data_IF_926829976659
#
_entry.id   IF_926829976659
#
_cell.length_a   1.000
_cell.length_b   1.000
_cell.length_c   1.000
_cell.angle_alpha   90.00
_cell.angle_beta   90.00
_cell.angle_gamma   90.00
#
_symmetry.space_group_name_H-M   'P 1'
#
loop_
_entity.id
_entity.type
_entity.pdbx_description
1 polymer ?
#
# COMPACT_ATOMS: atom_id res chain seq x y z
N UNK A 1 -27.31 15.84 53.10
CA UNK A 1 -27.62 15.32 51.47
C UNK A 1 -25.95 15.48 50.98
N UNK A 2 -25.14 14.45 50.50
CA UNK A 2 -24.31 13.79 49.81
C UNK A 2 -23.84 13.85 48.60
N UNK A 3 -24.24 14.92 47.39
CA UNK A 3 -24.61 14.13 46.02
C UNK A 3 -23.65 13.76 45.61
N UNK A 4 -23.57 12.51 45.16
CA UNK A 4 -22.40 11.40 44.55
C UNK A 4 -22.27 12.12 42.73
N UNK A 5 -21.35 12.89 42.31
CA UNK A 5 -20.83 13.01 41.19
C UNK A 5 -20.15 11.39 40.45
N UNK A 6 -20.97 10.77 39.82
CA UNK A 6 -20.71 9.61 38.76
C UNK A 6 -19.95 10.12 37.58
N UNK A 7 -18.73 10.05 37.03
CA UNK A 7 -18.06 11.14 36.26
C UNK A 7 -17.87 9.99 35.48
N UNK A 8 -18.30 9.76 34.17
CA UNK A 8 -18.47 9.14 32.73
C UNK A 8 -16.89 9.18 32.46
N UNK A 9 -16.55 7.25 32.80
CA UNK A 9 -14.36 7.46 32.61
C UNK A 9 -15.11 5.78 31.79
N UNK A 10 -15.80 5.81 30.69
CA UNK A 10 -16.20 4.91 29.71
C UNK A 10 -15.72 5.23 28.10
N UNK A 11 -15.50 6.31 27.77
CA UNK A 11 -15.27 6.39 25.89
C UNK A 11 -13.84 6.43 25.61
N UNK A 12 -12.73 6.02 26.01
CA UNK A 12 -10.89 6.56 25.72
C UNK A 12 -10.94 5.52 25.73
N UNK A 13 -11.10 4.31 26.38
CA UNK A 13 -10.62 3.31 26.15
C UNK A 13 -10.60 2.31 24.98
N UNK A 14 -11.59 2.27 24.50
CA UNK A 14 -12.04 1.67 22.80
C UNK A 14 -11.19 2.11 21.71
N UNK A 15 -10.53 3.55 21.80
CA UNK A 15 -9.89 3.63 20.23
C UNK A 15 -8.57 3.33 20.26
N UNK A 16 -7.53 3.85 21.83
CA UNK A 16 -6.26 2.84 22.28
C UNK A 16 -6.40 1.67 21.41
N UNK A 17 -6.96 0.57 22.07
CA UNK A 17 -7.34 -0.83 21.38
C UNK A 17 -6.38 -1.22 19.87
N UNK A 18 -7.94 -0.33 19.32
CA UNK A 18 -7.34 -0.59 18.11
C UNK A 18 -6.71 -0.16 16.94
N UNK A 19 -5.94 0.91 17.40
CA UNK A 19 -5.56 1.25 16.60
C UNK A 19 -3.54 0.57 16.97
N UNK A 20 -3.90 -0.31 18.22
CA UNK A 20 -2.50 -1.22 19.04
C UNK A 20 -2.82 -2.13 17.69
N UNK A 21 -3.67 -2.89 17.39
CA UNK A 21 -3.64 -3.60 16.14
C UNK A 21 -3.10 -4.19 14.91
N UNK A 22 -2.84 -2.91 14.32
CA UNK A 22 -2.24 -2.42 12.74
C UNK A 22 -0.29 -2.38 13.00
N UNK A 23 -0.28 -2.19 14.06
CA UNK A 23 1.61 -1.98 14.64
C UNK A 23 2.09 -3.07 15.32
N UNK A 24 1.74 -3.96 14.94
CA UNK A 24 2.43 -5.14 15.67
C UNK A 24 3.16 -6.06 14.99
N UNK A 25 4.49 -5.48 15.45
CA UNK A 25 5.87 -6.52 15.12
C UNK A 25 5.70 -8.22 15.47
N UNK A 26 4.25 -8.17 15.89
CA UNK A 26 3.54 -9.79 15.88
C UNK A 26 3.45 -10.40 15.13
N UNK A 27 2.89 -10.16 13.30
CA UNK A 27 2.59 -10.27 12.54
C UNK A 27 3.76 -11.10 12.39
N UNK A 28 3.52 -12.49 11.94
CA UNK A 28 4.62 -13.11 10.84
C UNK A 28 4.38 -13.52 9.66
N UNK A 29 4.33 -13.33 8.34
CA UNK A 29 4.19 -13.32 7.37
C UNK A 29 5.20 -13.05 6.79
N UNK A 30 6.08 -14.09 5.87
CA UNK A 30 7.65 -13.43 5.30
C UNK A 30 7.66 -13.29 4.07
N UNK A 31 8.14 -12.20 3.32
CA UNK A 31 8.19 -11.97 2.01
C UNK A 31 8.69 -12.71 1.21
N UNK A 32 8.67 -12.80 0.05
CA UNK A 32 9.12 -13.82 -0.88
C UNK A 32 10.41 -13.04 -1.54
N UNK A 33 11.80 -14.40 -1.69
CA UNK A 33 12.48 -14.09 -2.11
C UNK A 33 12.42 -13.10 -3.74
N UNK A 34 11.31 -12.97 -4.28
CA UNK A 34 11.79 -12.03 -5.68
C UNK A 34 10.38 -12.32 -6.14
N UNK A 35 9.49 -10.92 -6.15
CA UNK A 35 8.41 -10.70 -6.67
C UNK A 35 8.04 -11.79 -8.14
N UNK A 36 9.10 -12.21 -8.76
CA UNK A 36 9.20 -13.21 -9.98
C UNK A 36 8.54 -12.74 -11.28
N UNK A 37 9.06 -11.08 -10.77
CA UNK A 37 8.82 -10.28 -12.32
C UNK A 37 9.69 -10.54 -13.62
N UNK A 38 9.32 -10.48 -14.85
CA UNK A 38 10.36 -10.96 -15.91
C UNK A 38 10.94 -9.51 -16.52
N UNK A 39 11.26 -9.84 -17.71
CA UNK A 39 11.65 -8.70 -18.41
C UNK A 39 10.58 -7.39 -17.97
N UNK A 40 12.18 -6.52 -18.01
CA UNK A 40 11.04 -4.76 -17.79
C UNK A 40 10.94 -4.20 -19.89
N UNK A 41 10.36 -3.16 -19.81
CA UNK A 41 10.26 -2.56 -20.84
C UNK A 41 9.29 -1.44 -20.74
N UNK A 42 9.35 0.00 -21.41
CA UNK A 42 9.39 1.21 -20.95
C UNK A 42 7.75 0.84 -21.75
N UNK A 43 6.75 1.66 -20.95
CA UNK A 43 5.93 2.00 -21.18
C UNK A 43 5.12 3.35 -21.63
N UNK A 44 6.08 4.33 -20.94
CA UNK A 44 5.66 5.80 -21.45
C UNK A 44 7.26 5.98 -20.52
N UNK A 45 6.70 7.77 -20.19
CA UNK A 45 7.51 8.84 -20.10
C UNK A 45 6.83 9.69 -18.82
N UNK A 46 7.22 9.51 -17.32
CA UNK A 46 6.01 10.34 -16.50
C UNK A 46 7.03 12.03 -16.48
N UNK A 47 5.73 12.85 -15.87
CA UNK A 47 6.23 14.25 -16.13
C UNK A 47 6.06 14.71 -14.66
N UNK A 48 5.58 14.18 -13.82
CA UNK A 48 5.56 14.24 -12.77
C UNK A 48 5.73 13.22 -11.85
N UNK A 49 6.27 13.05 -10.78
CA UNK A 49 6.29 11.97 -9.46
C UNK A 49 5.75 12.70 -8.51
N UNK A 50 5.04 11.72 -7.50
CA UNK A 50 4.50 11.86 -6.33
C UNK A 50 4.67 11.23 -5.14
N UNK A 51 5.18 11.38 -3.96
CA UNK A 51 5.45 10.56 -2.60
C UNK A 51 4.65 10.69 -1.93
N UNK A 52 4.45 9.75 -1.45
CA UNK A 52 3.34 9.72 -0.26
C UNK A 52 3.64 8.40 0.97
N UNK A 53 3.58 9.25 2.20
CA UNK A 53 4.15 8.77 3.59
C UNK A 53 2.35 7.54 3.48
N UNK A 54 3.13 6.40 3.94
CA UNK A 54 1.30 5.73 4.23
C UNK A 54 1.94 5.35 5.64
N UNK A 55 0.79 5.62 6.82
CA UNK A 55 0.87 5.37 8.16
C UNK A 55 2.07 5.82 8.62
N UNK A 56 2.10 7.22 8.31
CA UNK A 56 3.33 7.59 9.15
C UNK A 56 3.28 8.42 10.59
N UNK A 57 3.95 7.88 11.49
CA UNK A 57 3.52 8.16 12.96
C UNK A 57 4.44 10.05 12.78
N UNK A 58 4.99 9.95 12.27
CA UNK A 58 6.06 11.25 12.45
C UNK A 58 6.33 11.72 10.55
N UNK A 59 5.29 12.24 9.84
CA UNK A 59 5.34 12.97 8.78
C UNK A 59 6.85 13.44 8.02
N UNK A 60 7.88 13.68 8.96
CA UNK A 60 8.93 14.39 8.68
C UNK A 60 10.37 13.51 8.84
N UNK A 61 9.97 12.01 9.22
CA UNK A 61 10.57 10.92 9.59
C UNK A 61 10.65 9.82 8.75
N UNK A 62 11.03 9.31 7.68
CA UNK A 62 11.10 8.42 6.65
C UNK A 62 10.75 7.20 7.55
N UNK A 63 11.60 7.03 8.08
CA UNK A 63 11.85 5.87 8.98
C UNK A 63 10.76 5.44 10.27
N UNK A 64 10.02 6.13 10.07
CA UNK A 64 8.29 6.17 11.13
C UNK A 64 7.31 5.51 9.76
N UNK A 65 7.21 5.55 8.46
CA UNK A 65 6.40 5.49 7.53
C UNK A 65 6.25 3.44 7.48
N UNK A 66 4.43 3.18 7.57
CA UNK A 66 5.00 2.05 7.37
C UNK A 66 5.19 1.65 6.01
N UNK A 67 5.09 2.31 4.71
CA UNK A 67 5.63 2.23 3.37
C UNK A 67 5.76 3.46 3.24
N UNK A 68 6.68 4.04 1.75
CA UNK A 68 6.74 4.86 1.34
C UNK A 68 6.78 4.56 0.29
N UNK A 69 5.68 5.41 -0.56
CA UNK A 69 5.37 4.91 -2.00
C UNK A 69 5.46 5.89 -3.40
N UNK A 70 5.16 5.77 -4.16
CA UNK A 70 5.42 7.02 -5.50
C UNK A 70 4.23 6.56 -6.44
N UNK A 71 3.93 7.84 -7.03
CA UNK A 71 2.67 8.13 -8.32
C UNK A 71 3.84 8.62 -9.66
N UNK A 72 3.85 7.66 -10.09
CA UNK A 72 4.32 8.37 -11.83
C UNK A 72 3.46 8.54 -12.53
N UNK A 73 3.09 9.69 -13.18
CA UNK A 73 2.28 9.91 -14.07
C UNK A 73 2.63 10.40 -15.37
N UNK A 74 2.42 9.42 -16.29
CA UNK A 74 2.41 9.43 -17.76
C UNK A 74 1.70 10.16 -18.83
N UNK A 75 1.66 10.40 -19.74
CA UNK A 75 0.52 10.93 -20.98
C UNK A 75 -0.41 9.58 -21.07
N UNK A 76 0.41 8.59 -21.25
CA UNK A 76 -0.67 7.11 -21.51
C UNK A 76 -0.99 6.65 -19.84
N UNK A 77 0.41 6.13 -19.22
CA UNK A 77 0.55 5.44 -18.35
C UNK A 77 0.58 6.29 -17.35
N UNK A 78 0.16 5.80 -15.49
CA UNK A 78 0.13 6.37 -14.23
C UNK A 78 0.49 5.13 -13.51
N UNK A 79 1.80 4.86 -12.63
CA UNK A 79 2.21 3.88 -12.28
C UNK A 79 2.15 4.21 -10.62
N UNK A 80 1.60 3.64 -10.14
CA UNK A 80 1.74 3.79 -8.55
C UNK A 80 2.30 1.94 -7.66
N UNK A 81 3.50 2.55 -6.66
CA UNK A 81 4.16 1.72 -6.19
C UNK A 81 4.89 2.02 -5.44
N UNK A 82 5.14 1.17 -4.51
CA UNK A 82 6.34 1.39 -2.85
C UNK A 82 7.46 1.58 -3.62
N UNK A 83 8.05 2.40 -2.87
CA UNK A 83 9.34 3.60 -3.13
C UNK A 83 10.71 2.23 -2.33
N UNK A 84 10.33 2.04 -1.41
CA UNK A 84 10.98 0.72 -0.74
C UNK A 84 11.12 0.13 -1.04
N UNK A 85 10.15 -0.95 -1.77
CA UNK A 85 10.36 -1.71 -2.85
C UNK A 85 11.28 -1.84 -4.12
N UNK A 86 11.06 -0.70 -4.44
CA UNK A 86 12.10 -0.03 -6.20
C UNK A 86 13.38 0.23 -4.99
N UNK A 87 13.72 0.53 -3.99
CA UNK A 87 15.09 1.24 -3.16
C UNK A 87 15.84 -0.28 -3.50
N UNK A 88 14.65 -1.34 -2.73
CA UNK A 88 15.23 -2.66 -2.20
C UNK A 88 15.91 -3.63 -3.23
N UNK A 89 14.63 -3.53 -4.58
CA UNK A 89 15.14 -4.00 -6.48
C UNK A 89 16.45 -3.68 -6.51
N UNK A 90 16.62 -2.32 -7.03
CA UNK A 90 18.05 -1.68 -6.63
C UNK A 90 19.32 -2.14 -6.11
N UNK A 91 19.06 -2.18 -4.77
CA UNK A 91 20.26 -2.69 -4.39
C UNK A 91 20.04 -4.30 -4.61
N UNK A 92 19.54 -5.04 -5.07
CA UNK A 92 19.85 -6.19 -5.27
C UNK A 92 20.09 -6.05 -6.66
N UNK A 93 19.75 -5.69 -7.41
CA UNK A 93 20.15 -5.57 -8.75
C UNK A 93 21.52 -5.32 -9.12
N UNK A 94 22.39 -3.58 -8.05
CA UNK A 94 23.21 -3.47 -8.00
C UNK A 94 24.44 -4.60 -7.24
N UNK A 95 24.06 -5.79 -6.32
CA UNK A 95 24.49 -6.68 -6.01
C UNK A 95 24.36 -7.64 -6.79
N UNK A 96 24.48 -7.85 -7.16
CA UNK A 96 23.94 -8.72 -8.36
C UNK A 96 25.20 -8.74 -9.48
N UNK A 97 25.01 -7.27 -10.03
CA UNK A 97 26.33 -6.86 -10.73
C UNK A 97 27.40 -6.56 -10.48
N UNK A 98 27.47 -6.60 -9.22
CA UNK A 98 29.13 -6.73 -8.51
C UNK A 98 29.53 -8.36 -8.36
N UNK A 99 28.72 -8.83 -8.34
CA UNK A 99 28.98 -9.82 -7.78
C UNK A 99 28.49 -11.60 -8.26
N UNK A 100 29.12 -11.35 -10.05
CA UNK A 100 28.73 -12.07 -11.11
C UNK A 100 29.11 -14.22 -10.64
N UNK A 101 28.21 -14.38 -10.68
CA UNK A 101 28.52 -16.35 -10.45
C UNK A 101 28.47 -16.29 -8.99
N UNK A 102 27.72 -15.65 -8.52
CA UNK A 102 27.20 -16.31 -6.81
C UNK A 102 25.80 -16.77 -7.06
N UNK A 103 26.34 -17.88 -6.36
CA UNK A 103 25.07 -18.77 -6.24
C UNK A 103 23.58 -18.77 -5.48
N UNK A 104 23.61 -17.27 -4.92
CA UNK A 104 22.50 -16.87 -4.10
C UNK A 104 22.76 -15.79 -4.07
N UNK A 105 21.30 -14.71 -4.25
CA UNK A 105 21.03 -13.22 -4.12
C UNK A 105 20.67 -12.95 -2.52
N UNK A 106 21.35 -11.82 -1.81
CA UNK A 106 20.92 -11.35 -0.52
C UNK A 106 19.69 -11.15 -0.46
N UNK A 107 18.72 -11.64 0.44
CA UNK A 107 17.67 -11.01 0.45
C UNK A 107 17.37 -10.02 0.54
N UNK A 108 16.98 -9.09 0.09
CA UNK A 108 17.22 -7.12 0.36
C UNK A 108 15.39 -6.84 1.03
N UNK A 109 14.82 -6.93 2.01
CA UNK A 109 13.94 -6.41 2.60
C UNK A 109 13.49 -4.96 2.25
N UNK A 110 12.75 -4.34 1.52
CA UNK A 110 12.25 -3.43 1.92
C UNK A 110 12.67 -2.63 3.29
N UNK A 111 12.80 -1.18 3.21
CA UNK A 111 12.72 -0.68 4.55
C UNK A 111 11.69 -0.35 5.09
N UNK A 112 11.37 -0.83 6.15
CA UNK A 112 9.44 -0.58 6.11
C UNK A 112 9.63 -0.80 7.91
N UNK A 113 9.11 0.07 8.97
CA UNK A 113 8.62 -0.51 9.99
C UNK A 113 8.00 -1.98 10.59
N UNK A 114 7.57 -2.68 9.51
CA UNK A 114 6.74 -3.97 9.42
C UNK A 114 7.87 -5.03 9.74
N UNK A 115 8.58 -4.82 8.24
CA UNK A 115 9.63 -5.53 8.34
C UNK A 115 9.34 -7.32 7.54
N UNK A 116 8.04 -7.00 7.69
CA UNK A 116 7.11 -8.45 7.00
C UNK A 116 6.40 -8.26 5.24
N UNK A 117 5.87 -8.98 4.83
CA UNK A 117 5.44 -8.98 3.99
C UNK A 117 3.70 -7.95 3.99
N UNK A 118 3.67 -7.32 3.06
CA UNK A 118 1.98 -6.94 2.89
C UNK A 118 1.64 -6.39 1.84
N UNK A 119 0.76 -6.00 1.67
CA UNK A 119 -0.07 -6.31 -0.18
C UNK A 119 0.21 -5.15 -0.36
N UNK A 120 0.45 -3.54 0.44
CA UNK A 120 0.94 -2.92 -0.04
C UNK A 120 2.06 -2.39 -0.52
N UNK A 121 2.89 -3.21 0.16
CA UNK A 121 4.59 -3.04 -0.69
C UNK A 121 4.52 -4.24 -1.60
N UNK A 122 3.88 -5.01 -1.92
CA UNK A 122 4.06 -6.19 -2.75
C UNK A 122 3.19 -6.15 -3.76
N UNK A 123 2.62 -4.85 -4.22
CA UNK A 123 1.22 -4.79 -5.02
C UNK A 123 1.71 -3.42 -6.10
N UNK A 124 1.75 -3.51 -7.75
CA UNK A 124 2.04 -2.23 -8.44
C UNK A 124 0.55 -2.47 -9.14
N UNK A 125 0.27 -0.89 -9.09
CA UNK A 125 -0.99 -0.61 -9.99
C UNK A 125 -0.68 0.38 -11.19
N UNK A 126 -1.25 -0.26 -12.29
CA UNK A 126 -0.89 0.56 -13.70
C UNK A 126 -2.24 1.20 -13.99
N UNK A 127 -2.48 1.95 -14.11
CA UNK A 127 -3.83 2.77 -15.08
C UNK A 127 -3.20 3.28 -16.30
N UNK A 128 -3.89 2.85 -17.51
CA UNK A 128 -4.19 2.90 -18.79
C UNK A 128 -5.71 2.73 -19.15
N UNK A 129 -6.08 3.94 -20.06
CA UNK A 129 -7.52 3.93 -20.57
C UNK A 129 -8.14 4.33 -19.80
N UNK A 130 -8.59 4.10 -18.57
CA UNK A 130 -9.31 4.59 -17.72
C UNK A 130 -9.47 2.70 -16.76
N UNK A 131 -8.05 1.99 -17.17
CA UNK A 131 -8.58 0.95 -16.78
C UNK A 131 -7.40 0.81 -15.89
N UNK A 132 -7.73 0.68 -14.32
CA UNK A 132 -6.66 0.43 -13.15
C UNK A 132 -6.35 -1.36 -13.25
N UNK A 133 -4.99 -1.77 -13.70
CA UNK A 133 -4.19 -3.41 -13.24
C UNK A 133 -3.79 -2.91 -12.03
N UNK A 134 -3.89 -4.06 -11.38
CA UNK A 134 -3.16 -4.31 -9.61
C UNK A 134 -2.47 -5.64 -10.31
N UNK A 135 -1.53 -6.00 -9.95
CA UNK A 135 -0.43 -6.66 -9.90
C UNK A 135 0.21 -7.18 -8.19
N UNK A 136 -0.46 -8.17 -7.67
CA UNK A 136 -0.62 -8.44 -6.29
C UNK A 136 0.47 -10.04 -6.40
N UNK A 137 1.27 -9.44 -5.51
CA UNK A 137 2.36 -10.44 -5.36
C UNK A 137 2.16 -11.09 -3.81
N UNK A 138 2.17 -12.68 -3.73
CA UNK A 138 1.63 -13.37 -2.39
C UNK A 138 3.16 -13.53 -1.67
N UNK A 139 2.99 -13.53 -0.36
CA UNK A 139 4.21 -13.97 0.54
C UNK A 139 4.63 -14.96 0.08
N UNK A 140 5.83 -15.57 0.88
CA UNK A 140 6.29 -16.76 0.67
C UNK A 140 5.57 -18.25 0.94
N UNK A 141 5.36 -18.87 0.31
CA UNK A 141 5.28 -20.08 0.29
C UNK A 141 3.40 -20.25 -0.63
N UNK A 142 2.94 -19.20 -1.28
CA UNK A 142 2.00 -18.56 -1.91
C UNK A 142 2.15 -17.93 -3.50
N UNK A 143 3.49 -18.18 -3.98
CA UNK A 143 4.32 -17.29 -5.41
C UNK A 143 2.94 -17.99 -5.82
N UNK A 144 2.90 -18.97 -6.28
CA UNK A 144 1.98 -19.76 -7.20
C UNK A 144 0.64 -19.24 -7.22
N UNK A 145 -0.16 -18.29 -6.03
CA UNK A 145 -1.26 -17.70 -6.70
C UNK A 145 -0.83 -16.00 -6.67
N UNK A 146 0.14 -15.48 -6.96
CA UNK A 146 0.37 -14.10 -7.65
C UNK A 146 -0.60 -14.08 -8.83
N UNK A 147 -1.33 -13.06 -8.31
CA UNK A 147 -2.42 -12.12 -9.34
C UNK A 147 -2.69 -11.10 -9.78
N UNK A 148 -3.48 -10.63 -10.75
CA UNK A 148 -3.31 -9.65 -11.34
C UNK A 148 -5.34 -9.58 -11.39
N UNK A 149 -5.59 -8.29 -11.24
CA UNK A 149 -7.33 -7.95 -11.48
C UNK A 149 -7.58 -6.59 -12.52
N UNK A 150 -8.42 -6.26 -12.61
CA UNK A 150 -8.48 -5.15 -13.79
C UNK A 150 -9.96 -4.44 -13.40
N UNK A 151 -9.81 -3.29 -12.73
CA UNK A 151 -11.22 -2.61 -12.84
C UNK A 151 -11.02 -0.94 -13.44
N UNK A 152 -12.52 -0.61 -13.74
CA UNK A 152 -12.48 0.83 -13.66
C UNK A 152 -11.87 2.03 -13.17
N UNK A 153 -11.11 2.77 -13.60
CA UNK A 153 -10.32 3.96 -12.44
C UNK A 153 -11.01 5.07 -13.37
N UNK A 154 -11.43 6.28 -12.55
CA UNK A 154 -11.32 5.95 -11.32
C UNK A 154 -12.83 5.64 -10.90
N UNK A 155 -13.59 5.24 -9.68
CA UNK A 155 -14.03 4.47 -9.00
C UNK A 155 -14.79 5.09 -7.84
N UNK A 156 -14.48 6.27 -7.45
CA UNK A 156 -15.22 6.80 -6.42
C UNK A 156 -16.17 7.86 -6.65
N UNK A 157 -16.99 8.22 -6.07
CA UNK A 157 -17.82 9.36 -5.87
C UNK A 157 -17.47 10.50 -5.04
N UNK A 158 -17.40 10.93 -5.01
CA UNK A 158 -16.35 12.19 -4.37
C UNK A 158 -17.68 12.97 -3.96
N UNK A 159 -17.81 13.85 -2.21
CA UNK A 159 -18.50 14.85 -2.31
C UNK A 159 -17.58 15.97 -1.92
N UNK A 160 -17.72 17.18 -2.58
CA UNK A 160 -16.11 18.17 -2.08
C UNK A 160 -16.95 18.78 -1.14
N UNK A 161 -16.08 19.51 -0.40
CA UNK A 161 -16.70 20.13 0.98
C UNK A 161 -15.89 21.25 0.89
N UNK A 162 -16.30 22.59 1.65
CA UNK A 162 -16.06 23.65 1.53
C UNK A 162 -14.77 23.77 2.80
N UNK A 163 -13.83 23.06 3.10
CA UNK A 163 -13.06 22.89 4.17
C UNK A 163 -11.59 22.96 3.32
N UNK A 164 -10.54 24.00 3.80
CA UNK A 164 -9.54 23.61 3.06
C UNK A 164 -8.07 23.32 4.16
N UNK A 165 -6.69 22.98 3.78
CA UNK A 165 -5.96 22.80 4.34
C UNK A 165 -4.50 22.84 3.53
N UNK A 166 -3.17 22.84 4.49
CA UNK A 166 -2.47 22.95 3.30
C UNK A 166 -1.55 21.44 3.74
N UNK A 167 -1.19 20.90 2.73
CA UNK A 167 -0.95 19.34 2.40
C UNK A 167 0.52 19.88 1.36
N UNK A 168 1.79 19.02 1.47
CA UNK A 168 3.06 19.38 1.33
C UNK A 168 3.26 20.61 0.72
N UNK A 169 2.81 21.70 1.63
CA UNK A 169 3.09 23.75 1.16
C UNK A 169 2.18 23.70 -0.30
N UNK A 170 0.94 22.90 -0.30
CA UNK A 170 0.24 23.26 -1.25
C UNK A 170 -1.31 23.60 -0.39
N UNK A 171 -2.05 24.21 -1.18
CA UNK A 171 -3.31 24.58 -0.40
C UNK A 171 -4.43 23.48 -1.39
N UNK A 172 -5.33 22.78 -0.34
CA UNK A 172 -6.46 21.39 -0.65
C UNK A 172 -7.57 22.04 -0.42
N UNK A 173 -8.45 21.41 -0.92
CA UNK A 173 -10.14 21.59 -0.57
C UNK A 173 -10.30 20.17 -0.53
N UNK A 174 -11.13 19.84 0.67
CA UNK A 174 -11.85 18.55 1.24
C UNK A 174 -12.78 17.76 0.11
N UNK A 175 -12.83 16.74 0.29
CA UNK A 175 -13.97 15.76 -0.36
C UNK A 175 -13.96 14.59 0.62
N UNK A 176 -14.77 14.01 0.40
CA UNK A 176 -15.44 12.84 1.34
C UNK A 176 -16.05 11.68 0.37
N UNK A 177 -15.67 10.34 0.59
CA UNK A 177 -16.66 9.03 -0.42
C UNK A 177 -16.59 7.95 0.58
N UNK A 178 -17.66 6.97 0.51
CA UNK A 178 -17.60 5.68 0.67
C UNK A 178 -16.39 4.92 -0.65
N UNK A 179 -15.80 4.12 0.19
CA UNK A 179 -15.21 3.21 -0.87
C UNK A 179 -14.75 2.09 -0.09
N UNK A 180 -14.76 1.03 -1.39
CA UNK A 180 -14.30 -0.48 -0.71
C UNK A 180 -14.37 -0.94 0.93
N UNK A 181 -15.67 -0.27 1.33
CA UNK A 181 -16.35 -0.89 2.46
C UNK A 181 -16.02 0.80 3.72
N UNK A 182 -15.09 1.48 3.30
CA UNK A 182 -14.85 2.34 4.49
C UNK A 182 -14.82 3.78 3.80
N UNK A 183 -14.88 4.64 4.60
CA UNK A 183 -15.49 6.20 4.50
C UNK A 183 -13.92 7.12 4.55
N UNK A 184 -13.79 7.60 3.48
CA UNK A 184 -12.32 8.31 3.10
C UNK A 184 -12.69 10.53 3.51
N UNK A 185 -11.73 10.45 3.48
CA UNK A 185 -11.27 12.24 3.87
C UNK A 185 -10.25 12.54 2.51
N UNK A 186 -10.55 12.81 2.10
CA UNK A 186 -9.38 13.53 0.54
C UNK A 186 -9.25 15.39 1.17
N UNK A 187 -7.64 15.43 0.46
CA UNK A 187 -7.05 17.25 0.46
C UNK A 187 -6.82 17.08 -0.82
N UNK A 188 -7.18 17.74 -1.57
CA UNK A 188 -6.63 18.03 -2.87
C UNK A 188 -6.19 19.02 -3.50
N UNK A 189 -5.20 19.10 -4.64
CA UNK A 189 -4.89 20.69 -4.62
C UNK A 189 -5.46 21.03 -6.17
N UNK A 190 -6.79 21.73 -6.28
CA UNK A 190 -6.91 22.56 -7.21
C UNK A 190 -6.03 23.21 -8.71
N UNK A 191 -4.84 23.50 -7.78
CA UNK A 191 -3.33 24.27 -8.54
C UNK A 191 -2.99 23.07 -9.75
N UNK A 192 -3.02 21.81 -9.16
CA UNK A 192 -2.07 20.77 -9.86
C UNK A 192 -3.61 19.83 -10.59
N UNK A 193 -3.98 20.50 -11.58
CA UNK A 193 -4.81 19.62 -12.50
C UNK A 193 -4.67 18.42 -13.26
N UNK A 194 -4.25 17.58 -12.09
CA UNK A 194 -4.31 16.77 -12.02
C UNK A 194 -5.41 14.85 -11.25
N UNK A 195 -5.82 14.11 -12.05
CA UNK A 195 -6.95 13.96 -11.51
C UNK A 195 -6.52 12.28 -10.57
N UNK A 196 -5.36 12.79 -10.44
CA UNK A 196 -5.17 10.89 -9.78
C UNK A 196 -4.94 11.36 -8.19
N UNK A 197 -4.21 10.52 -7.80
CA UNK A 197 -4.16 10.47 -5.98
C UNK A 197 -3.15 9.04 -5.29
N UNK A 198 -2.97 8.82 -4.39
CA UNK A 198 -2.15 7.48 -3.96
C UNK A 198 -3.27 6.16 -4.01
N UNK A 199 -2.59 5.04 -4.10
CA UNK A 199 -3.20 3.58 -4.35
C UNK A 199 -4.27 4.14 -5.36
N UNK A 200 -5.79 3.73 -5.49
CA UNK A 200 -6.99 3.35 -6.20
C UNK A 200 -7.39 5.10 -6.46
N UNK A 201 -7.01 6.14 -5.59
CA UNK A 201 -7.80 7.05 -5.60
C UNK A 201 -7.46 8.04 -6.29
N UNK A 202 -8.82 8.89 -7.28
CA UNK A 202 -8.49 9.37 -7.87
C UNK A 202 -10.35 10.21 -8.70
N UNK A 203 -10.07 11.12 -9.51
CA UNK A 203 -11.37 11.71 -10.57
C UNK A 203 -11.48 13.08 -9.43
N UNK A 204 -11.12 13.55 -8.23
CA UNK A 204 -11.82 14.82 -8.60
C UNK A 204 -10.71 15.53 -9.23
N UNK A 205 -10.96 17.29 -9.43
CA UNK A 205 -10.55 18.12 -10.33
C UNK A 205 -9.16 18.61 -9.99
N UNK A 206 -8.35 18.20 -9.44
CA UNK A 206 -6.93 18.23 -8.54
C UNK A 206 -6.41 16.90 -7.85
N UNK A 207 -4.98 17.03 -8.09
CA UNK A 207 -3.94 16.11 -7.74
C UNK A 207 -4.86 15.39 -6.02
N UNK A 208 -5.34 14.22 -6.08
CA UNK A 208 -4.73 14.19 -4.38
C UNK A 208 -3.63 14.22 -3.26
N UNK A 209 -3.39 15.05 -2.12
CA UNK A 209 -2.48 15.17 -1.84
C UNK A 209 -2.49 14.27 -0.71
N UNK A 210 -3.59 14.43 0.67
CA UNK A 210 -3.67 13.60 1.42
C UNK A 210 -5.14 12.65 1.50
N UNK A 211 -5.30 11.84 1.63
CA UNK A 211 -6.62 10.82 1.99
C UNK A 211 -6.60 9.62 3.43
N UNK A 212 -6.89 9.62 3.81
CA UNK A 212 -7.25 8.97 5.40
C UNK A 212 -8.57 8.72 5.75
N UNK A 213 -8.89 7.26 6.18
CA UNK A 213 -10.31 6.83 6.45
C UNK A 213 -10.31 7.31 8.16
N UNK A 214 -11.95 7.30 7.75
CA UNK A 214 -12.28 8.10 9.25
C UNK A 214 -12.23 7.05 10.62
N UNK A 215 -11.80 5.84 10.34
CA UNK A 215 -11.08 5.23 11.50
C UNK A 215 -10.02 5.55 11.66
N UNK A 216 -8.97 6.15 11.06
CA UNK A 216 -7.46 6.50 11.24
C UNK A 216 -6.52 5.54 11.05
N UNK A 217 -7.08 4.06 10.51
CA UNK A 217 -6.41 2.81 10.26
C UNK A 217 -5.34 3.33 9.21
N UNK A 218 -6.06 3.67 8.38
CA UNK A 218 -5.30 3.92 7.09
C UNK A 218 -4.92 5.76 6.72
N UNK A 219 -3.74 5.73 6.21
CA UNK A 219 -3.22 7.56 5.85
C UNK A 219 -2.58 7.41 4.68
N UNK A 220 -2.75 8.63 3.74
CA UNK A 220 -1.79 8.53 2.53
C UNK A 220 -1.56 9.77 2.88
N UNK A 221 0.10 10.72 3.18
CA UNK A 221 -0.04 12.01 2.96
C UNK A 221 1.49 12.35 2.04
N UNK A 222 0.84 13.41 0.86
CA UNK A 222 1.83 13.40 -0.44
C UNK A 222 3.36 14.21 0.91
N UNK A 223 4.56 13.71 0.76
CA UNK A 223 5.41 14.27 1.31
C UNK A 223 6.90 15.25 0.27
N UNK A 224 6.46 14.86 -1.07
CA UNK A 224 6.94 15.17 -2.54
C UNK A 224 6.27 14.80 -3.62
N UNK A 225 6.83 16.27 -4.33
CA UNK A 225 6.10 16.35 -5.46
C UNK A 225 7.28 16.46 -6.44
N UNK A 226 7.93 15.97 -7.77
CA UNK A 226 8.83 16.30 -8.63
C UNK A 226 8.38 16.53 -10.35
N UNK A 227 8.84 17.48 -10.82
CA UNK A 227 8.62 17.43 -11.96
C UNK A 227 9.95 17.41 -12.85
N UNK A 228 9.77 15.81 -12.96
CA UNK A 228 10.86 15.01 -13.78
C UNK A 228 10.57 14.39 -14.74
N UNK A 229 11.01 14.08 -16.02
CA UNK A 229 11.23 12.76 -16.70
C UNK A 229 11.69 11.85 -16.39
N UNK A 230 11.03 10.72 -15.90
CA UNK A 230 11.31 9.02 -15.66
C UNK A 230 10.58 8.46 -16.42
N UNK A 231 11.75 7.24 -17.03
CA UNK A 231 10.74 6.26 -17.81
C UNK A 231 9.96 5.28 -16.82
N UNK A 232 8.99 5.04 -17.18
CA UNK A 232 7.56 3.98 -16.29
C UNK A 232 7.72 2.84 -16.93
N UNK A 233 7.99 2.36 -15.84
CA UNK A 233 8.71 0.88 -16.28
C UNK A 233 7.47 -0.15 -16.08
N UNK A 234 7.32 -1.55 -16.19
CA UNK A 234 5.95 -2.13 -16.46
C UNK A 234 7.05 -3.33 -16.54
N UNK A 235 6.87 -4.74 -16.13
CA UNK A 235 7.60 -6.00 -16.23
C UNK A 235 6.32 -7.40 -17.02
N UNK A 236 6.97 -8.57 -17.26
CA UNK A 236 6.00 -9.24 -17.97
C UNK A 236 5.09 -10.04 -16.71
N UNK A 237 5.66 -9.96 -15.38
CA UNK A 237 4.99 -10.55 -14.35
C UNK A 237 4.43 -12.39 -14.84
N UNK A 238 5.15 -12.81 -15.03
CA UNK A 238 5.18 -14.33 -16.06
C UNK A 238 4.56 -15.37 -14.48
N UNK A 239 3.95 -15.82 -14.52
CA UNK A 239 3.17 -16.90 -13.30
C UNK A 239 2.17 -15.84 -13.07
N UNK A 240 1.90 -14.82 -12.95
CA UNK A 240 0.36 -14.11 -12.27
C UNK A 240 -1.13 -14.14 -13.31
N UNK A 241 -2.12 -14.70 -12.62
CA UNK A 241 -3.28 -15.14 -13.25
C UNK A 241 -4.24 -14.35 -12.66
N UNK A 242 -4.93 -13.81 -13.98
CA UNK A 242 -6.47 -12.71 -13.48
C UNK A 242 -7.19 -13.64 -12.78
N UNK A 243 -7.57 -13.21 -11.26
CA UNK A 243 -8.56 -13.52 -10.28
C UNK A 243 -9.40 -12.25 -10.10
N UNK A 244 -10.17 -12.67 -9.32
CA UNK A 244 -11.60 -11.96 -9.04
C UNK A 244 -11.06 -11.19 -8.11
N UNK A 245 -11.08 -9.81 -7.54
CA UNK A 245 -10.83 -9.02 -6.96
C UNK A 245 -10.91 -9.55 -5.21
N UNK A 246 -12.50 -9.94 -4.70
CA UNK A 246 -12.49 -10.63 -3.57
C UNK A 246 -11.52 -11.82 -2.99
N UNK A 247 -11.38 -12.89 -4.33
CA UNK A 247 -10.16 -14.27 -4.09
C UNK A 247 -8.41 -13.65 -3.86
N UNK A 248 -8.53 -12.27 -4.48
CA UNK A 248 -7.09 -11.47 -4.07
C UNK A 248 -7.32 -11.13 -2.47
N UNK A 249 -8.22 -10.61 -2.44
CA UNK A 249 -8.54 -10.07 -0.71
C UNK A 249 -8.52 -11.37 0.52
N UNK A 250 -9.12 -11.84 -0.45
CA UNK A 250 -9.72 -13.14 0.94
C UNK A 250 -8.37 -14.11 1.50
N UNK A 251 -7.55 -13.97 0.21
CA UNK A 251 -5.97 -14.78 0.01
C UNK A 251 -4.94 -13.87 1.00
N UNK A 252 -4.67 -12.31 0.50
CA UNK A 252 -4.07 -11.55 1.46
C UNK A 252 -4.54 -11.29 2.86
N UNK A 253 -6.23 -11.30 3.04
CA UNK A 253 -6.39 -11.64 4.72
C UNK A 253 -6.17 -12.92 5.72
N UNK A 254 -6.34 -14.19 4.69
CA UNK A 254 -5.77 -15.11 5.40
C UNK A 254 -4.33 -15.22 5.60
N UNK A 255 -3.53 -14.40 4.99
CA UNK A 255 -1.98 -14.74 4.93
C UNK A 255 -1.13 -13.32 5.93
N UNK A 256 -2.40 -12.58 6.32
CA UNK A 256 -2.24 -11.13 7.46
C UNK A 256 -2.62 -12.11 8.68
N UNK A 257 -3.62 -12.90 8.52
CA UNK A 257 -4.13 -13.29 10.34
C UNK A 257 -3.40 -14.68 10.52
N UNK A 258 -3.34 -15.66 9.67
CA UNK A 258 -2.16 -16.64 10.09
C UNK A 258 -1.67 -17.21 8.84
N UNK A 259 -0.35 -16.72 8.77
CA UNK A 259 0.74 -17.43 7.34
C UNK A 259 1.11 -18.45 7.44
N UNK A 260 1.24 -18.86 8.89
CA UNK A 260 1.72 -20.04 9.17
C UNK A 260 1.10 -21.25 8.90
N UNK A 261 -0.42 -20.85 9.38
CA UNK A 261 -1.65 -22.39 9.06
C UNK A 261 -1.92 -22.26 7.65
N UNK A 262 -1.84 -20.99 7.29
CA UNK A 262 -2.08 -20.65 5.59
C UNK A 262 -1.32 -21.87 4.94
N UNK A 263 0.12 -21.32 4.87
CA UNK A 263 1.13 -22.25 3.79
C UNK A 263 1.26 -23.98 4.55
N UNK A 264 0.82 -24.30 5.57
CA UNK A 264 1.19 -25.26 6.15
C UNK A 264 2.62 -25.62 7.15
N UNK A 265 3.04 -25.05 7.63
CA UNK A 265 4.01 -24.80 8.38
C UNK A 265 3.98 -25.57 9.24
N UNK A 266 4.91 -26.31 9.27
CA UNK A 266 4.89 -27.34 10.51
C UNK A 266 6.59 -26.92 11.25
N UNK A 267 6.25 -27.32 13.26
CA UNK A 267 7.07 -27.20 14.08
C UNK A 267 7.71 -28.34 13.83
N UNK A 268 9.39 -28.00 13.45
CA UNK A 268 10.58 -29.40 12.81
C UNK A 268 10.91 -30.59 14.51
N UNK A 269 10.34 -30.24 15.34
CA UNK A 269 10.35 -30.92 16.52
C UNK A 269 9.08 -31.52 17.26
N UNK A 270 7.49 -31.40 16.90
CA UNK A 270 6.49 -32.25 16.67
C UNK A 270 5.95 -32.78 15.51
N UNK A 271 6.07 -31.85 14.57
CA UNK A 271 5.44 -32.30 13.15
C UNK A 271 4.28 -31.55 13.31
N UNK A 272 3.54 -30.88 14.05
CA UNK A 272 2.43 -29.90 13.81
C UNK A 272 2.64 -28.83 13.53
N UNK A 273 1.27 -28.75 12.54
CA UNK A 273 1.29 -27.35 11.85
C UNK A 273 0.97 -26.39 12.43
N UNK A 274 1.81 -25.13 12.64
CA UNK A 274 2.20 -24.18 13.41
C UNK A 274 0.70 -23.51 12.98
N UNK A 275 0.46 -22.11 14.20
CA UNK A 275 -0.55 -21.31 14.08
C UNK A 275 -0.42 -20.48 14.75
N UNK A 276 -0.07 -18.79 14.48
CA UNK A 276 -0.12 -17.46 15.06
C UNK A 276 -0.81 -16.75 14.49
N UNK A 277 -2.60 -16.85 14.94
CA UNK A 277 -3.30 -15.82 14.34
C UNK A 277 -3.26 -14.51 15.28
N UNK A 278 -3.07 -13.60 14.33
CA UNK A 278 -3.60 -12.15 14.69
C UNK A 278 -4.88 -11.19 13.63
N UNK A 279 -5.68 -10.80 14.61
CA UNK A 279 -6.50 -9.77 13.67
C UNK A 279 -6.12 -8.87 12.23
N UNK A 280 -6.70 -9.21 11.63
CA UNK A 280 -6.65 -8.29 10.39
C UNK A 280 -7.08 -7.16 9.75
N UNK A 281 -7.33 -6.35 10.19
CA UNK A 281 -8.36 -5.04 9.39
C UNK A 281 -7.59 -4.51 8.05
N UNK A 282 -8.10 -4.92 6.73
CA UNK A 282 -7.89 -4.63 5.54
C UNK A 282 -7.90 -3.23 4.99
N UNK A 283 -7.12 -2.59 4.35
CA UNK A 283 -7.38 -1.40 3.77
C UNK A 283 -8.40 -1.31 2.75
N UNK A 284 -8.79 -2.55 1.98
CA UNK A 284 -10.08 -3.20 1.02
C UNK A 284 -10.96 -4.11 1.96
N UNK A 285 -12.64 -3.64 2.23
CA UNK A 285 -12.89 -4.31 2.84
C UNK A 285 -13.65 -5.50 1.96
N UNK A 286 -14.07 -4.86 0.43
CA UNK A 286 -15.57 -5.67 -0.09
C UNK A 286 -14.54 -5.32 -1.61
#
# INVERSE_FOLDING_TARGET
MKTKVYILICSLLSASVLALSQDNGRRWVYSPTSRGMGRAFVVDTSFVEVYYAMNADDIKNRETYLDYQYLEIGKRYVKYSSEFMREAEEKQRVWVQEHPGAKSVPNVSPKSKLGIWSEYQYSEYFTHQGVLTEYSTMPMGLEKENAFHKETYPNQQWTVLPDTATVCNVRCQKAQCQFSGREFVAWFANSIPLKYGPWKFGGLPGLILKVEDTGHLYSFECVKIERKKVKIVMHEYPGYREKKRSDILKLQRLANEDWFKLVGFTNPKTGEVMSKYVPYNPLELK
#
